data_IF_984289437494
#
_entry.id   IF_984289437494
#
_cell.length_a   1.000
_cell.length_b   1.000
_cell.length_c   1.000
_cell.angle_alpha   90.00
_cell.angle_beta   90.00
_cell.angle_gamma   90.00
#
_symmetry.space_group_name_H-M   'P 1'
#
loop_
_entity.id
_entity.type
_entity.pdbx_description
1 polymer ?
#
# COMPACT_ATOMS: atom_id res chain seq x y z
N UNK A 1 -18.25 -5.00 -4.54
CA UNK A 1 -19.15 -5.84 -4.95
C UNK A 1 -19.99 -6.34 -4.00
N UNK A 2 -19.75 -6.26 -2.76
CA UNK A 2 -20.43 -7.01 -1.53
C UNK A 2 -21.71 -6.10 -0.94
N UNK A 3 -21.03 -4.63 -0.95
CA UNK A 3 -21.99 -4.12 -0.90
C UNK A 3 -21.37 -3.32 0.95
N UNK A 4 -20.15 -3.61 1.10
CA UNK A 4 -20.24 -3.38 1.95
C UNK A 4 -18.78 -2.18 2.24
N UNK A 5 -18.41 -1.86 1.32
CA UNK A 5 -17.98 -0.28 1.30
C UNK A 5 -18.66 0.31 -0.01
N UNK A 6 -18.99 1.39 -0.02
CA UNK A 6 -18.93 2.17 -1.51
C UNK A 6 -17.97 3.45 -1.54
N UNK A 7 -18.18 3.85 -2.71
CA UNK A 7 -16.74 4.96 -3.58
C UNK A 7 -16.82 5.81 -2.70
N UNK A 8 -17.91 6.53 -2.47
CA UNK A 8 -18.42 7.97 -1.84
C UNK A 8 -18.01 7.96 -0.24
N UNK A 9 -18.24 6.49 0.42
CA UNK A 9 -18.24 6.51 1.65
C UNK A 9 -16.69 7.29 2.46
N UNK A 10 -16.98 8.22 3.67
CA UNK A 10 -15.69 8.83 4.46
C UNK A 10 -15.06 8.13 4.73
N UNK A 11 -13.77 7.69 4.77
CA UNK A 11 -12.92 6.69 4.96
C UNK A 11 -12.47 6.83 6.94
N UNK A 12 -13.15 8.17 7.63
CA UNK A 12 -13.24 7.94 8.77
C UNK A 12 -14.60 7.15 9.24
N UNK A 13 -15.16 6.90 8.07
CA UNK A 13 -16.01 5.53 8.89
C UNK A 13 -15.96 4.66 9.55
N UNK A 14 -14.40 4.16 8.89
CA UNK A 14 -14.34 3.08 8.70
C UNK A 14 -12.73 3.15 9.81
N UNK A 15 -11.86 4.38 9.24
CA UNK A 15 -10.78 4.78 10.27
C UNK A 15 -10.66 5.89 11.06
N UNK A 16 -11.32 5.71 12.50
CA UNK A 16 -11.84 6.71 13.30
C UNK A 16 -10.56 7.64 13.42
N UNK A 17 -9.19 7.32 13.42
CA UNK A 17 -7.80 7.67 13.34
C UNK A 17 -7.91 9.18 12.50
N UNK A 18 -8.89 8.88 10.91
CA UNK A 18 -8.73 10.01 9.98
C UNK A 18 -9.47 11.34 10.27
N UNK A 19 -10.74 10.70 11.68
CA UNK A 19 -11.73 12.17 12.15
C UNK A 19 -10.88 13.68 12.44
N UNK A 20 -9.67 13.85 12.62
CA UNK A 20 -9.05 14.92 12.80
C UNK A 20 -7.80 15.25 11.78
N UNK A 21 -7.90 14.46 10.65
CA UNK A 21 -6.90 15.15 10.00
C UNK A 21 -6.94 16.47 9.60
N UNK A 22 -5.47 17.17 9.23
CA UNK A 22 -5.23 18.44 8.84
C UNK A 22 -4.53 18.30 7.76
N UNK A 23 -4.67 19.69 6.46
CA UNK A 23 -3.84 19.97 5.86
C UNK A 23 -2.48 20.90 5.77
N UNK A 24 -1.90 20.63 5.31
CA UNK A 24 -0.32 22.00 5.86
C UNK A 24 -0.99 23.10 4.96
N UNK A 25 -0.64 23.87 5.18
CA UNK A 25 -0.88 25.19 4.37
C UNK A 25 1.26 26.12 4.43
N UNK A 26 1.43 26.85 3.15
CA UNK A 26 2.53 27.05 2.98
C UNK A 26 3.53 27.51 4.32
N UNK A 27 2.26 28.55 5.24
CA UNK A 27 3.18 28.87 6.08
C UNK A 27 2.92 28.29 7.63
N UNK A 28 3.40 26.70 7.68
CA UNK A 28 3.20 26.57 8.47
C UNK A 28 2.20 26.47 9.28
N UNK A 29 1.14 26.81 8.66
CA UNK A 29 -0.09 26.27 9.19
C UNK A 29 -0.92 25.40 8.58
N UNK A 30 -1.92 24.84 9.88
CA UNK A 30 -2.43 23.44 9.65
C UNK A 30 -4.11 23.78 9.35
N UNK A 31 -4.64 24.18 8.80
CA UNK A 31 -6.05 23.94 8.86
C UNK A 31 -6.87 22.86 8.71
N UNK A 32 -8.18 22.66 8.91
CA UNK A 32 -9.02 21.42 9.10
C UNK A 32 -9.51 21.08 7.76
N UNK A 33 -9.30 20.22 6.74
CA UNK A 33 -10.24 19.82 5.32
C UNK A 33 -11.37 20.29 5.29
N UNK A 34 -11.81 20.69 4.08
CA UNK A 34 -12.89 21.38 3.49
C UNK A 34 -13.81 19.97 2.89
N UNK A 35 -13.09 19.06 2.46
CA UNK A 35 -13.42 17.52 1.93
C UNK A 35 -13.58 16.61 3.07
N UNK A 36 -14.35 15.97 3.23
CA UNK A 36 -14.17 14.66 3.81
C UNK A 36 -13.07 13.20 2.90
N UNK A 37 -12.37 13.06 2.97
CA UNK A 37 -11.18 12.08 2.07
C UNK A 37 -12.16 10.99 2.35
N UNK A 38 -12.72 10.33 0.82
CA UNK A 38 -13.33 9.22 0.33
C UNK A 38 -12.93 8.23 0.35
N UNK A 39 -12.92 6.99 -0.16
CA UNK A 39 -12.66 5.71 -0.69
C UNK A 39 -11.99 5.98 -2.19
N UNK A 40 -12.59 6.64 -2.86
CA UNK A 40 -12.77 6.81 -4.09
C UNK A 40 -11.19 8.31 -4.53
N UNK A 41 -10.95 8.85 -3.25
CA UNK A 41 -9.94 9.86 -3.33
C UNK A 41 -8.53 9.04 -3.09
N UNK A 42 -8.80 7.92 -2.36
CA UNK A 42 -7.82 6.50 -2.26
C UNK A 42 -7.46 6.09 -3.34
N UNK A 43 -8.37 5.37 -3.91
CA UNK A 43 -8.35 4.71 -5.58
C UNK A 43 -7.54 5.79 -6.24
N UNK A 44 -8.10 7.05 -6.65
CA UNK A 44 -7.51 7.82 -7.39
C UNK A 44 -6.49 8.46 -7.24
N UNK A 45 -5.55 8.78 -5.94
CA UNK A 45 -4.63 9.54 -5.34
C UNK A 45 -4.75 11.19 -5.18
N UNK A 46 -6.76 11.12 -5.02
CA UNK A 46 -6.84 12.32 -4.30
C UNK A 46 -6.78 13.15 -3.20
N UNK A 47 -6.40 11.77 -2.50
CA UNK A 47 -6.57 11.82 -0.80
C UNK A 47 -5.74 13.27 -0.17
N UNK A 48 -4.63 13.52 -0.98
CA UNK A 48 -3.71 14.47 -0.42
C UNK A 48 -2.39 13.89 0.64
N UNK A 49 -2.56 12.36 0.50
CA UNK A 49 -1.29 11.89 1.67
C UNK A 49 -0.06 11.30 0.34
N UNK A 50 0.82 11.25 0.61
CA UNK A 50 2.48 11.42 0.21
C UNK A 50 3.08 10.26 0.54
N UNK A 51 4.43 10.34 -0.03
CA UNK A 51 5.42 8.69 0.40
C UNK A 51 6.52 9.19 1.49
N UNK A 52 6.85 10.61 1.74
CA UNK A 52 8.09 11.03 2.31
C UNK A 52 9.20 11.37 1.21
N UNK A 53 9.07 11.66 0.09
CA UNK A 53 9.84 11.96 -0.93
C UNK A 53 9.10 12.93 -1.91
N UNK A 54 9.82 14.40 -2.23
CA UNK A 54 8.71 14.96 -3.12
C UNK A 54 9.92 16.60 -2.41
N UNK A 55 8.59 17.08 -2.97
CA UNK A 55 9.10 18.89 -2.57
C UNK A 55 9.30 19.62 -1.44
N UNK A 56 8.36 18.95 -0.58
CA UNK A 56 8.32 19.84 1.09
C UNK A 56 9.04 19.16 1.75
N UNK A 57 10.14 19.07 2.18
CA UNK A 57 11.28 18.27 3.39
C UNK A 57 10.57 18.29 4.74
N UNK A 58 10.05 19.14 4.80
CA UNK A 58 8.88 18.99 5.84
C UNK A 58 8.08 18.15 6.13
N UNK A 59 6.89 17.79 5.32
CA UNK A 59 6.16 16.61 5.27
C UNK A 59 6.83 15.48 4.93
N UNK A 60 7.82 15.45 3.81
CA UNK A 60 8.82 14.62 3.51
C UNK A 60 9.23 13.37 4.53
N UNK A 61 10.07 14.47 5.78
CA UNK A 61 10.42 14.04 6.67
C UNK A 61 9.62 13.42 7.62
N UNK A 62 8.12 13.70 7.72
CA UNK A 62 7.23 13.40 8.71
C UNK A 62 6.78 11.91 7.64
N UNK A 63 6.57 11.20 6.83
CA UNK A 63 6.24 10.48 5.67
C UNK A 63 7.24 9.61 5.84
N UNK A 64 8.36 9.77 5.90
CA UNK A 64 9.88 8.99 5.84
C UNK A 64 9.91 8.06 6.64
N UNK A 65 9.49 8.25 8.04
CA UNK A 65 8.65 7.10 9.17
C UNK A 65 7.80 6.92 9.52
N UNK A 66 6.95 6.41 8.23
CA UNK A 66 5.78 5.53 8.23
C UNK A 66 5.79 3.81 8.34
N UNK A 67 7.23 3.63 7.25
CA UNK A 67 7.64 2.74 7.24
C UNK A 67 8.41 1.51 8.15
N UNK A 68 8.36 2.58 9.46
CA UNK A 68 8.88 1.77 11.13
C UNK A 68 8.10 1.12 10.99
N UNK A 69 6.79 1.13 10.92
CA UNK A 69 5.62 0.56 12.12
C UNK A 69 5.57 -0.71 11.53
N UNK A 70 5.01 -1.50 12.68
CA UNK A 70 5.01 -2.89 13.01
C UNK A 70 4.14 -3.43 12.36
N UNK A 71 2.96 -2.64 11.88
CA UNK A 71 1.73 -3.33 11.49
C UNK A 71 0.56 -2.38 10.47
N UNK A 72 -0.27 -2.65 9.80
CA UNK A 72 -1.34 -1.39 9.32
C UNK A 72 -1.96 -0.66 10.38
N UNK A 73 -2.02 -1.27 11.14
CA UNK A 73 -2.75 -0.06 12.24
C UNK A 73 -2.07 0.63 12.90
N UNK A 74 -0.75 0.57 13.36
CA UNK A 74 0.39 2.00 13.66
C UNK A 74 0.69 2.30 12.54
N UNK A 75 0.51 1.88 11.33
CA UNK A 75 0.90 2.76 10.17
C UNK A 75 -0.32 4.20 10.26
N UNK A 76 -1.81 3.16 9.80
CA UNK A 76 -2.51 4.29 10.03
C UNK A 76 -2.57 5.54 10.97
N UNK A 77 -2.43 4.62 12.18
CA UNK A 77 -2.48 5.30 13.34
C UNK A 77 -1.39 6.89 13.31
N UNK A 78 -0.07 6.44 12.98
CA UNK A 78 1.14 7.39 12.45
C UNK A 78 0.48 8.43 11.34
N UNK A 79 -0.09 7.99 10.51
CA UNK A 79 -0.76 8.77 9.07
C UNK A 79 -1.53 9.82 9.48
N UNK A 80 -2.43 9.47 10.46
CA UNK A 80 -3.48 10.27 11.03
C UNK A 80 -3.05 11.68 11.34
N UNK A 81 -1.48 10.99 11.99
CA UNK A 81 -1.31 12.54 12.91
C UNK A 81 0.11 13.41 11.78
N UNK A 82 0.03 12.99 10.48
CA UNK A 82 1.13 14.04 9.68
C UNK A 82 0.06 14.87 8.93
N UNK A 83 0.06 15.98 8.44
CA UNK A 83 -0.96 16.95 7.39
C UNK A 83 -0.65 16.25 6.19
N UNK A 84 -1.83 16.69 5.41
CA UNK A 84 -2.28 16.31 4.04
C UNK A 84 -1.27 17.21 3.10
N UNK A 85 -1.03 16.77 2.26
CA UNK A 85 -0.04 18.14 0.87
C UNK A 85 -1.66 18.91 0.93
N UNK A 86 -2.39 18.38 0.44
CA UNK A 86 -3.61 19.26 0.04
C UNK A 86 -4.69 18.65 0.46
N UNK A 87 -5.81 19.59 0.47
CA UNK A 87 -7.22 19.44 0.63
C UNK A 87 -7.98 18.32 -0.47
N UNK A 88 -8.28 17.13 0.15
CA UNK A 88 -8.96 16.27 -0.69
C UNK A 88 -10.06 16.26 -1.69
N UNK A 89 -9.47 15.71 -3.19
CA UNK A 89 -10.49 16.20 -3.75
C UNK A 89 -9.67 17.11 -5.07
N UNK A 90 -9.19 17.78 -4.13
CA UNK A 90 -8.45 19.20 -4.87
C UNK A 90 -7.55 18.90 -6.23
N UNK A 91 -6.70 17.80 -5.41
CA UNK A 91 -5.43 17.99 -6.37
C UNK A 91 -5.02 16.09 -6.86
N UNK A 92 -3.85 15.87 -7.35
CA UNK A 92 -3.09 14.68 -7.17
C UNK A 92 -2.09 14.56 -6.96
N UNK A 93 -1.69 13.51 -6.27
CA UNK A 93 -0.02 12.98 -5.53
C UNK A 93 -0.42 11.41 -5.45
N UNK A 94 0.72 11.32 -5.99
CA UNK A 94 1.05 9.49 -5.45
C UNK A 94 1.38 9.36 -4.15
N UNK A 95 0.88 8.40 -3.74
CA UNK A 95 1.03 8.09 -2.20
C UNK A 95 0.66 6.90 -1.48
N UNK A 96 0.74 6.92 -0.34
CA UNK A 96 0.08 5.63 0.15
C UNK A 96 -1.28 5.42 0.46
N UNK A 97 -1.76 6.02 -0.33
CA UNK A 97 -3.44 5.74 -0.49
C UNK A 97 -4.19 4.35 -0.37
N UNK A 98 -3.25 3.43 -0.99
CA UNK A 98 -3.42 2.14 -1.60
C UNK A 98 -2.82 1.46 0.15
N UNK A 99 -2.20 1.64 0.25
CA UNK A 99 -2.01 1.05 1.81
C UNK A 99 -2.96 1.53 2.97
N UNK A 100 -3.53 2.92 2.99
CA UNK A 100 -4.45 2.99 3.80
C UNK A 100 -5.63 1.73 3.49
N UNK A 101 -6.22 1.62 2.19
CA UNK A 101 -7.20 1.04 1.65
C UNK A 101 -6.97 -0.87 1.96
N UNK A 102 -5.52 -1.18 1.93
CA UNK A 102 -5.31 -2.24 2.59
C UNK A 102 -5.82 -1.98 4.45
N UNK A 103 -5.46 -1.29 4.78
CA UNK A 103 -6.04 -1.70 6.46
C UNK A 103 -7.42 -1.20 6.60
N UNK A 104 -8.70 -0.83 5.74
CA UNK A 104 -9.91 -0.56 5.23
C UNK A 104 -10.38 -1.80 5.21
N UNK A 105 -9.46 -2.63 4.03
CA UNK A 105 -9.88 -3.99 4.54
C UNK A 105 -10.08 -5.02 5.76
N UNK A 106 -8.89 -4.98 6.24
CA UNK A 106 -8.81 -5.35 7.91
C UNK A 106 -9.79 -4.94 9.08
N UNK A 107 -10.22 -4.01 8.86
CA UNK A 107 -10.81 -3.15 9.53
C UNK A 107 -12.57 -3.93 9.34
N UNK A 108 -12.75 -4.09 7.64
CA UNK A 108 -14.06 -4.58 7.41
C UNK A 108 -14.23 -5.97 7.60
N UNK A 109 -13.27 -6.79 6.61
CA UNK A 109 -13.07 -8.46 7.22
C UNK A 109 -13.12 -8.84 8.24
N UNK A 110 -12.54 -8.42 9.46
CA UNK A 110 -11.57 -9.07 10.10
C UNK A 110 -10.90 -9.72 9.82
N UNK A 111 -9.98 -10.23 8.83
CA UNK A 111 -9.21 -10.90 8.35
C UNK A 111 -7.68 -9.52 8.44
N UNK A 112 -6.56 -10.62 8.62
CA UNK A 112 -5.40 -9.91 8.02
C UNK A 112 -5.46 -9.60 6.85
N UNK A 113 -4.56 -8.35 5.93
CA UNK A 113 -4.50 -8.06 4.55
C UNK A 113 -4.41 -9.02 3.35
N UNK A 114 -3.61 -10.18 4.03
CA UNK A 114 -2.64 -11.39 3.37
C UNK A 114 -3.84 -12.68 3.48
N UNK A 115 -4.62 -12.82 4.37
CA UNK A 115 -5.52 -13.52 4.68
C UNK A 115 -6.78 -13.33 3.43
N UNK A 116 -7.32 -11.92 3.53
CA UNK A 116 -8.31 -11.77 2.45
C UNK A 116 -7.59 -11.91 0.97
N UNK A 117 -6.65 -11.67 0.64
CA UNK A 117 -5.79 -11.65 -0.40
C UNK A 117 -5.56 -12.72 -0.82
N UNK A 118 -5.40 -13.77 -0.12
CA UNK A 118 -5.14 -14.86 -0.20
C UNK A 118 -6.42 -15.85 -0.89
N UNK A 119 -7.11 -15.81 -0.06
CA UNK A 119 -8.81 -16.25 0.02
C UNK A 119 -9.50 -16.16 -1.27
N UNK A 120 -9.35 -14.63 -1.10
CA UNK A 120 -10.27 -14.44 -2.41
C UNK A 120 -9.96 -13.87 -4.00
N UNK A 121 -8.34 -14.09 -3.95
CA UNK A 121 -7.54 -13.24 -5.10
C UNK A 121 -6.29 -14.67 -5.41
N UNK A 122 -5.73 -14.99 -4.29
CA UNK A 122 -4.40 -15.35 -4.87
C UNK A 122 -5.00 -17.33 -4.66
N UNK A 123 -5.25 -17.61 -3.88
CA UNK A 123 -6.39 -19.52 -4.24
C UNK A 123 -6.92 -19.71 -5.59
N UNK A 124 -7.92 -18.61 -5.91
CA UNK A 124 -8.73 -18.83 -6.61
C UNK A 124 -8.20 -18.80 -7.94
N UNK A 125 -7.57 -17.90 -8.15
CA UNK A 125 -6.40 -17.90 -9.33
C UNK A 125 -4.76 -18.55 -9.19
N UNK A 126 -4.43 -19.78 -8.22
CA UNK A 126 -3.67 -20.42 -8.11
C UNK A 126 -2.25 -19.55 -7.87
N UNK A 127 -2.20 -18.54 -7.43
CA UNK A 127 -1.04 -17.70 -6.90
C UNK A 127 -0.87 -18.07 -5.78
N UNK A 128 -0.27 -19.46 -5.99
CA UNK A 128 0.70 -20.10 -4.86
C UNK A 128 2.15 -19.70 -4.40
N UNK A 129 2.46 -19.01 -5.07
CA UNK A 129 3.92 -18.33 -5.10
C UNK A 129 3.68 -16.64 -4.61
N UNK A 130 2.31 -16.46 -4.59
CA UNK A 130 2.37 -14.87 -3.71
C UNK A 130 2.45 -14.48 -2.72
N UNK A 131 3.19 -13.84 -2.02
CA UNK A 131 3.03 -13.51 -0.38
C UNK A 131 4.12 -12.16 -0.17
N UNK A 132 3.27 -11.51 0.84
CA UNK A 132 3.72 -10.47 1.48
C UNK A 132 4.81 -10.87 2.22
N UNK A 133 5.13 -12.29 3.00
CA UNK A 133 6.49 -13.11 3.54
C UNK A 133 6.84 -14.52 3.14
N UNK A 134 8.28 -14.21 2.28
CA UNK A 134 8.52 -15.33 2.11
C UNK A 134 8.43 -16.80 2.95
N UNK A 135 8.06 -17.65 2.76
CA UNK A 135 7.89 -19.00 3.32
C UNK A 135 9.45 -19.56 3.23
N UNK A 136 9.93 -20.20 4.38
CA UNK A 136 11.26 -20.18 4.91
C UNK A 136 11.81 -21.36 3.68
N UNK A 137 10.57 -22.54 3.15
CA UNK A 137 11.26 -23.37 2.28
C UNK A 137 11.89 -22.78 0.72
N UNK A 138 10.86 -21.70 0.37
CA UNK A 138 10.91 -20.62 -0.83
C UNK A 138 11.88 -19.88 -0.73
N UNK A 139 13.00 -19.59 0.10
CA UNK A 139 13.33 -18.36 0.11
C UNK A 139 14.59 -18.72 -0.88
N UNK A 140 15.38 -19.81 -1.22
CA UNK A 140 16.17 -20.09 -1.92
C UNK A 140 15.55 -19.62 -3.89
N UNK A 141 14.67 -19.52 -4.16
CA UNK A 141 13.83 -19.31 -4.91
C UNK A 141 13.74 -17.52 -5.49
N UNK A 142 14.22 -16.72 -4.41
CA UNK A 142 14.08 -15.32 -4.37
C UNK A 142 15.33 -14.87 -5.15
N UNK A 143 15.38 -14.23 -5.89
CA UNK A 143 16.23 -13.53 -7.04
C UNK A 143 16.85 -12.31 -6.96
N UNK A 144 17.97 -12.60 -7.28
CA UNK A 144 18.82 -11.38 -6.65
C UNK A 144 18.83 -10.11 -6.98
N UNK A 145 18.46 -8.57 -7.07
CA UNK A 145 18.24 -7.89 -7.66
C UNK A 145 19.76 -6.94 -7.31
N UNK A 146 19.91 -6.08 -8.54
CA UNK A 146 20.98 -5.60 -8.83
C UNK A 146 20.78 -4.09 -9.43
N UNK A 147 21.29 -3.05 -8.74
CA UNK A 147 21.45 -1.87 -9.54
C UNK A 147 22.81 -1.39 -9.82
N UNK A 148 22.52 -0.68 -10.93
CA UNK A 148 23.49 -0.05 -12.14
C UNK A 148 24.52 1.09 -11.40
N UNK A 149 25.47 0.87 -11.03
CA UNK A 149 26.60 1.64 -10.24
C UNK A 149 27.20 2.31 -11.72
N UNK A 150 26.54 3.70 -12.05
CA UNK A 150 27.19 4.61 -12.76
C UNK A 150 28.73 4.68 -12.62
N UNK A 151 29.13 5.30 -11.23
CA UNK A 151 30.30 5.55 -10.29
C UNK A 151 31.54 4.72 -11.46
N UNK A 152 30.89 3.06 -11.06
CA UNK A 152 32.17 2.04 -11.03
C UNK A 152 31.98 1.31 -12.36
N UNK A 153 31.21 1.56 -12.76
CA UNK A 153 30.55 1.02 -14.45
C UNK A 153 29.92 -0.48 -14.26
N UNK A 154 29.59 -0.85 -12.73
CA UNK A 154 29.05 -1.89 -12.45
C UNK A 154 28.21 -2.55 -11.76
N UNK A 155 27.53 -3.36 -11.72
CA UNK A 155 26.39 -4.15 -10.80
C UNK A 155 26.07 -4.44 -9.35
N UNK A 156 25.81 -3.33 -8.72
CA UNK A 156 25.85 -3.52 -7.36
C UNK A 156 24.68 -4.98 -6.74
N UNK A 157 24.97 -6.25 -6.14
CA UNK A 157 23.91 -7.01 -6.18
C UNK A 157 23.40 -5.93 -4.25
N UNK A 158 21.66 -5.24 -4.73
CA UNK A 158 21.59 -4.04 -3.33
C UNK A 158 20.06 -5.40 -2.60
N UNK A 159 19.86 -6.63 -3.24
CA UNK A 159 18.79 -7.19 -2.53
C UNK A 159 19.43 -8.53 -3.04
N UNK A 160 18.56 -10.22 -2.41
CA UNK A 160 19.25 -11.34 -2.51
C UNK A 160 18.11 -11.75 -1.08
N UNK A 161 18.01 -14.04 -1.20
CA UNK A 161 17.71 -14.54 -0.34
C UNK A 161 17.91 -14.37 0.85
N UNK A 162 19.54 -14.30 1.19
CA UNK A 162 19.89 -13.95 2.80
C UNK A 162 19.61 -12.89 3.26
N UNK A 163 19.22 -11.38 2.59
CA UNK A 163 19.00 -10.37 3.51
C UNK A 163 18.04 -9.47 2.55
N UNK A 164 17.08 -9.99 2.08
CA UNK A 164 15.58 -9.51 1.80
C UNK A 164 14.78 -9.29 2.61
N UNK A 165 13.93 -7.98 3.14
CA UNK A 165 13.02 -7.65 3.63
C UNK A 165 11.93 -8.64 3.64
N UNK A 166 11.84 -9.46 2.88
CA UNK A 166 10.86 -10.34 2.66
C UNK A 166 10.64 -11.91 3.53
N UNK A 167 11.79 -11.44 4.31
CA UNK A 167 11.88 -12.93 5.61
C UNK A 167 11.37 -12.73 6.70
N UNK A 168 11.05 -11.46 6.94
CA UNK A 168 10.33 -11.09 8.13
C UNK A 168 9.54 -9.47 7.76
N UNK A 169 8.15 -9.77 7.20
CA UNK A 169 7.23 -8.85 7.55
C UNK A 169 6.02 -8.55 8.44
N UNK A 170 6.22 -7.58 9.01
CA UNK A 170 4.99 -7.34 10.08
C UNK A 170 4.32 -6.50 9.64
N UNK A 171 4.67 -5.39 8.63
CA UNK A 171 3.75 -4.23 7.73
C UNK A 171 3.48 -4.90 6.54
N UNK A 172 1.98 -5.05 6.44
CA UNK A 172 1.66 -6.22 5.03
C UNK A 172 1.12 -5.02 4.12
N UNK A 173 1.95 -4.20 3.25
CA UNK A 173 1.91 -2.71 2.45
C UNK A 173 0.84 -3.00 1.06
N UNK A 174 0.18 -2.60 1.17
CA UNK A 174 -1.77 -2.42 -0.11
C UNK A 174 -0.89 -1.57 -0.92
N UNK A 175 -0.08 -0.83 -0.83
CA UNK A 175 0.48 -0.62 -1.80
C UNK A 175 2.08 -0.82 -2.88
N UNK A 176 2.54 -2.05 -2.17
CA UNK A 176 3.66 -2.40 -2.73
C UNK A 176 4.47 -3.87 -2.01
N UNK A 177 4.05 -4.21 -1.48
CA UNK A 177 4.30 -5.25 -0.23
C UNK A 177 4.36 -6.87 -0.96
N UNK A 178 3.68 -6.77 -2.06
CA UNK A 178 3.27 -8.41 -2.43
C UNK A 178 5.02 -8.61 -3.03
N UNK A 179 5.63 -9.96 -3.22
CA UNK A 179 6.44 -10.76 -3.86
C UNK A 179 5.32 -11.89 -4.62
N UNK A 180 6.28 -12.21 -5.93
CA UNK A 180 5.31 -12.94 -6.65
C UNK A 180 6.02 -13.85 -7.48
N UNK A 181 5.93 -15.07 -8.53
CA UNK A 181 6.11 -15.16 -9.96
C UNK A 181 5.77 -14.53 -11.19
N UNK A 182 6.43 -15.01 -12.35
CA UNK A 182 5.87 -15.05 -13.66
C UNK A 182 4.63 -15.43 -13.87
N UNK A 183 4.59 -16.60 -13.28
CA UNK A 183 3.46 -17.92 -13.63
C UNK A 183 1.63 -16.94 -13.00
N UNK A 184 2.25 -16.50 -11.71
CA UNK A 184 1.22 -16.12 -10.79
C UNK A 184 0.58 -15.52 -10.99
N UNK A 185 1.56 -14.03 -11.47
CA UNK A 185 0.65 -12.58 -12.05
C UNK A 185 0.46 -12.89 -13.65
N UNK A 186 0.65 -13.63 -14.16
CA UNK A 186 0.44 -14.01 -15.46
C UNK A 186 -0.96 -14.28 -15.60
N UNK A 187 -1.60 -15.42 -14.25
CA UNK A 187 -2.90 -15.51 -13.65
C UNK A 187 -3.69 -14.43 -13.47
N UNK A 188 -3.07 -13.90 -12.75
CA UNK A 188 -3.68 -12.73 -12.73
C UNK A 188 -4.43 -11.49 -13.53
N UNK A 189 -2.92 -11.66 -14.55
CA UNK A 189 -3.23 -10.82 -15.88
C UNK A 189 -4.38 -11.28 -17.07
N UNK A 190 -4.73 -12.59 -17.08
CA UNK A 190 -5.91 -13.54 -17.36
C UNK A 190 -6.44 -13.07 -17.21
N UNK A 191 -6.86 -13.25 -15.78
CA UNK A 191 -8.19 -12.92 -15.34
C UNK A 191 -8.93 -11.27 -15.36
N UNK A 192 -7.88 -10.98 -15.34
CA UNK A 192 -8.20 -9.26 -15.86
C UNK A 192 -8.57 -9.28 -17.83
N UNK A 193 -7.99 -10.02 -17.90
CA UNK A 193 -8.04 -9.73 -19.84
C UNK A 193 -9.26 -10.55 -19.94
N UNK A 194 -9.66 -11.37 -18.85
CA UNK A 194 -10.88 -12.26 -19.54
C UNK A 194 -12.53 -11.79 -18.80
N UNK A 195 -12.25 -10.42 -18.41
CA UNK A 195 -13.61 -9.52 -17.93
C UNK A 195 -13.47 -10.35 -16.14
N UNK A 196 -12.95 -10.61 -15.83
CA UNK A 196 -12.63 -11.02 -13.89
C UNK A 196 -13.04 -12.50 -14.18
N UNK A 197 -12.59 -13.23 -15.39
CA UNK A 197 -13.18 -14.70 -15.17
C UNK A 197 -11.71 -15.39 -14.98
N UNK A 198 -11.40 -16.82 -14.35
CA UNK A 198 -9.98 -17.32 -14.72
C UNK A 198 -10.31 -18.73 -14.88
N UNK A 199 -10.37 -19.40 -15.66
CA UNK A 199 -10.94 -20.85 -15.92
C UNK A 199 -12.42 -21.15 -16.26
N UNK A 200 -12.93 -21.92 -15.18
CA UNK A 200 -14.18 -21.96 -15.71
C UNK A 200 -14.78 -21.37 -14.02
N UNK A 201 -14.30 -20.05 -13.78
CA UNK A 201 -14.61 -19.65 -12.33
C UNK A 201 -14.85 -18.41 -13.01
#
# INVERSE_FOLDING_TARGET
ERGVIALDDPVKNYLKEFNELVVFNDSLKFKKPENDMSISDLLSHKSGLGYGWGSNAYLDSMYSKIWDKKNNQEFVTYLSSIPLFFDPKTEWRYGVSTDVLGRIIEVVTKQTLYDFLNDNIFKPLEMFDTHFQIPKHKLNRFVSNYRFDKPTNNLEKVDDWQKTRYRSVTLESGGGGLISTMSNYINFCLMISNDGKFKDK
#
